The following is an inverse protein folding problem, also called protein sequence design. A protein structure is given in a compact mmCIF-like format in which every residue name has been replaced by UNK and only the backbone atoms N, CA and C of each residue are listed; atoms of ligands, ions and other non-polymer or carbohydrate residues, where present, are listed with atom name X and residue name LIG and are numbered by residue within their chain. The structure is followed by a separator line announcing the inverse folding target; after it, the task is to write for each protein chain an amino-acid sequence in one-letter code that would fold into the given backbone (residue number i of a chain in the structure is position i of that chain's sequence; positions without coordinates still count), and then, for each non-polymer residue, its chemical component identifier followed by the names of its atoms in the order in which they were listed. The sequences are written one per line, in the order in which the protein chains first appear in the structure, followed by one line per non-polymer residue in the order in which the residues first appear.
data_IF_472481902936
#
_entry.id   IF_472481902936
#
_cell.length_a   1.000
_cell.length_b   1.000
_cell.length_c   1.000
_cell.angle_alpha   90.00
_cell.angle_beta   90.00
_cell.angle_gamma   90.00
#
_symmetry.space_group_name_H-M   'P 1'
#
loop_
_entity.id
_entity.type
_entity.pdbx_description
1 polymer ?
#
# COMPACT_ATOMS: atom_id res chain seq x y z
N UNK A 1 -7.82 -13.98 -2.44
CA UNK A 1 -7.67 -13.52 -3.96
C UNK A 1 -7.34 -14.86 -4.68
N UNK A 2 -8.00 -15.07 -6.09
CA UNK A 2 -7.33 -15.65 -6.95
C UNK A 2 -6.40 -15.69 -7.75
N UNK A 3 -5.58 -15.95 -8.01
CA UNK A 3 -4.48 -16.06 -8.89
C UNK A 3 -5.49 -16.70 -10.48
N UNK A 4 -5.91 -15.58 -11.31
CA UNK A 4 -6.26 -16.43 -12.45
C UNK A 4 -5.41 -15.98 -13.76
N UNK A 5 -4.61 -16.56 -13.92
CA UNK A 5 -3.49 -16.85 -14.86
C UNK A 5 -2.61 -15.21 -14.59
N UNK A 6 -1.30 -15.61 -13.91
CA UNK A 6 0.06 -15.59 -14.35
C UNK A 6 0.55 -14.18 -14.21
N UNK A 7 0.07 -13.54 -14.07
CA UNK A 7 0.14 -12.05 -14.31
C UNK A 7 -0.37 -10.84 -13.57
N UNK A 8 0.06 -11.26 -12.31
CA UNK A 8 -0.40 -10.79 -10.94
C UNK A 8 -0.44 -8.83 -10.97
N UNK A 9 -1.10 -8.37 -10.46
CA UNK A 9 -1.14 -6.74 -10.15
C UNK A 9 0.14 -6.75 -9.42
N UNK A 10 0.96 -5.76 -10.09
CA UNK A 10 2.68 -5.51 -9.52
C UNK A 10 2.06 -4.61 -8.52
N UNK A 11 1.10 -3.52 -8.31
CA UNK A 11 1.10 -2.85 -7.25
C UNK A 11 -0.39 -2.78 -6.87
N UNK A 12 -0.32 -3.10 -5.67
CA UNK A 12 -1.81 -3.20 -4.80
C UNK A 12 -2.63 -1.81 -4.50
N UNK A 13 -3.19 -1.09 -4.69
CA UNK A 13 -3.80 -0.23 -4.33
C UNK A 13 -4.37 -0.48 -2.38
N UNK A 14 -4.26 0.10 -1.33
CA UNK A 14 -5.35 -0.15 -0.61
C UNK A 14 -5.61 1.49 0.40
N UNK A 15 -6.81 1.51 0.76
CA UNK A 15 -7.53 2.68 1.37
C UNK A 15 -8.11 1.85 2.86
N UNK A 16 -8.25 0.69 2.86
CA UNK A 16 -8.50 -0.18 3.99
C UNK A 16 -7.59 0.35 5.19
N UNK A 17 -7.87 0.11 6.64
CA UNK A 17 -7.29 0.38 8.08
C UNK A 17 -7.10 -0.87 9.28
N UNK A 18 -6.04 -0.61 9.75
CA UNK A 18 -6.23 -1.45 11.15
C UNK A 18 -5.94 -3.02 10.96
N UNK A 19 -6.82 -4.35 10.91
CA UNK A 19 -7.22 -5.82 10.77
C UNK A 19 -6.96 -5.73 9.27
N UNK A 20 -7.84 -5.05 8.69
CA UNK A 20 -8.07 -5.17 6.98
C UNK A 20 -6.69 -5.08 6.38
N UNK A 21 -6.43 -3.61 6.48
CA UNK A 21 -4.55 -3.59 6.14
C UNK A 21 -4.13 -4.83 6.07
N UNK A 22 -3.63 -5.19 7.69
CA UNK A 22 -2.97 -5.94 7.93
C UNK A 22 -3.06 -7.69 6.70
N UNK A 23 -4.59 -8.14 6.69
CA UNK A 23 -5.03 -9.11 6.21
C UNK A 23 -4.83 -8.95 4.66
N UNK A 24 -4.77 -7.64 3.87
CA UNK A 24 -4.31 -7.48 2.40
C UNK A 24 -2.67 -7.45 2.58
N UNK A 25 -2.20 -7.04 3.53
CA UNK A 25 -0.71 -6.97 3.47
C UNK A 25 -0.48 -8.45 3.66
N UNK A 26 -0.92 -9.20 3.99
CA UNK A 26 -0.61 -10.93 3.78
C UNK A 26 -1.06 -11.39 2.52
N UNK A 27 -2.03 -10.98 1.75
CA UNK A 27 -2.04 -11.50 0.83
C UNK A 27 -1.77 -10.71 -0.79
N UNK A 28 -0.64 -9.70 -0.54
CA UNK A 28 0.10 -9.01 -1.25
C UNK A 28 1.56 -10.40 -2.02
N UNK A 29 1.30 -10.51 -3.09
CA UNK A 29 2.12 -11.50 -3.60
C UNK A 29 3.70 -10.88 -3.68
N UNK A 30 4.57 -12.00 -3.51
CA UNK A 30 6.28 -11.97 -3.41
C UNK A 30 6.51 -10.81 -4.59
N UNK A 31 7.33 -10.21 -4.15
CA UNK A 31 8.20 -8.81 -5.06
C UNK A 31 6.97 -8.50 -5.50
N UNK A 32 6.10 -7.84 -4.81
CA UNK A 32 5.47 -6.51 -4.95
C UNK A 32 5.24 -5.91 -4.22
N UNK A 33 4.47 -4.93 -4.78
CA UNK A 33 3.97 -3.34 -4.07
C UNK A 33 2.86 -3.08 -3.28
N UNK A 34 2.65 -2.52 -2.51
CA UNK A 34 0.88 -2.25 -1.82
C UNK A 34 1.07 -0.66 -1.33
N UNK A 35 0.34 0.26 -2.06
CA UNK A 35 0.70 1.90 -1.92
C UNK A 35 -0.90 2.14 -1.07
N UNK A 36 -1.13 2.51 0.12
CA UNK A 36 -1.71 3.04 0.89
C UNK A 36 -1.81 4.00 0.62
N UNK A 37 -2.94 4.50 0.02
CA UNK A 37 -4.06 5.59 -0.18
C UNK A 37 -4.33 6.20 1.31
N UNK A 38 -4.81 5.41 2.34
CA UNK A 38 -5.70 5.39 3.36
C UNK A 38 -5.12 6.43 4.53
N UNK A 39 -5.39 7.41 5.00
CA UNK A 39 -4.69 8.35 6.00
C UNK A 39 -4.99 7.78 7.99
N UNK A 40 -5.61 6.90 7.83
CA UNK A 40 -6.30 6.81 9.30
C UNK A 40 -5.22 5.68 9.79
N UNK A 41 -4.58 5.30 9.55
CA UNK A 41 -3.90 4.71 10.32
C UNK A 41 -2.10 5.35 9.97
N UNK A 42 -2.14 6.40 9.18
CA UNK A 42 -0.72 7.17 9.41
C UNK A 42 -1.50 8.65 10.13
N UNK A 43 -2.58 8.88 10.15
CA UNK A 43 -2.73 9.27 12.02
C UNK A 43 -2.67 8.84 12.71
N UNK A 44 -3.19 7.65 12.82
CA UNK A 44 -3.48 6.77 14.02
C UNK A 44 -2.28 5.87 14.57
N UNK A 45 -1.04 6.44 14.14
CA UNK A 45 -0.02 5.72 14.40
C UNK A 45 0.26 4.40 14.41
N UNK A 46 -0.29 3.73 12.86
CA UNK A 46 -0.37 2.75 12.68
C UNK A 46 0.88 1.89 12.63
N UNK A 47 1.14 0.28 12.51
CA UNK A 47 2.44 -0.26 12.49
C UNK A 47 2.09 -1.23 11.27
N UNK A 48 3.52 -1.77 10.70
CA UNK A 48 3.37 -2.54 10.12
C UNK A 48 4.50 -4.03 10.80
N UNK A 49 3.92 -5.10 10.65
CA UNK A 49 4.77 -6.13 10.45
C UNK A 49 5.97 -6.47 10.11
N UNK A 50 6.90 -6.30 10.57
CA UNK A 50 8.18 -6.67 9.90
C UNK A 50 8.55 -7.65 9.06
N UNK A 51 8.18 -8.60 9.39
CA UNK A 51 8.26 -10.38 8.86
C UNK A 51 7.86 -9.96 7.08
N UNK A 52 6.75 -9.30 7.22
CA UNK A 52 5.75 -9.47 5.92
C UNK A 52 6.78 -9.10 4.91
N UNK A 53 8.01 -8.18 5.04
CA UNK A 53 9.27 -7.42 4.47
C UNK A 53 9.96 -8.95 3.62
N UNK A 54 10.06 -10.16 4.61
CA UNK A 54 10.97 -10.89 4.21
C UNK A 54 10.64 -11.91 2.76
N UNK A 55 9.58 -11.20 1.85
CA UNK A 55 9.29 -12.10 0.78
C UNK A 55 9.62 -10.87 0.00
N UNK A 56 10.39 -9.81 -0.14
CA UNK A 56 10.68 -8.52 -0.82
C UNK A 56 9.26 -7.76 -1.55
N UNK A 57 8.16 -7.95 -0.40
CA UNK A 57 7.20 -7.18 -0.52
C UNK A 57 7.51 -5.19 -0.23
N UNK A 58 6.95 -4.70 -1.27
CA UNK A 58 7.10 -2.77 -0.47
C UNK A 58 5.92 -2.24 -0.28
N UNK A 59 6.44 -1.52 1.17
CA UNK A 59 4.91 -0.63 0.95
C UNK A 59 5.03 1.11 0.89
N UNK A 60 4.39 1.55 -0.08
CA UNK A 60 4.48 3.02 -0.01
C UNK A 60 3.56 3.42 0.82
N UNK A 61 3.64 4.48 1.79
CA UNK A 61 2.11 5.57 2.14
C UNK A 61 2.42 6.86 1.16
N UNK A 62 1.64 6.97 0.48
CA UNK A 62 1.04 8.08 -0.17
C UNK A 62 -0.08 9.00 0.10
N UNK A 63 0.25 10.14 0.52
CA UNK A 63 -0.92 11.19 1.07
C UNK A 63 -0.91 12.09 -0.25
N UNK A 64 -2.12 12.01 -0.97
CA UNK A 64 -2.04 12.75 -2.49
C UNK A 64 -2.03 13.82 -1.52
N UNK A 65 -2.76 14.68 -0.82
CA UNK A 65 -2.74 16.14 -0.79
C UNK A 65 -1.62 16.65 -0.06
N UNK A 66 -0.81 16.32 0.18
CA UNK A 66 0.53 16.14 0.48
C UNK A 66 1.19 16.44 -0.36
N UNK A 67 1.11 15.75 -1.54
CA UNK A 67 2.33 15.84 -2.64
C UNK A 67 1.24 16.68 -3.13
N UNK A 68 0.38 17.17 -3.41
CA UNK A 68 -0.29 17.98 -4.35
C UNK A 68 0.52 19.70 -3.73
N UNK A 69 0.24 19.93 -2.61
CA UNK A 69 1.13 20.64 -1.93
C UNK A 69 2.49 20.83 -2.24
N UNK A 70 3.47 20.15 -1.46
CA UNK A 70 4.81 19.82 -1.70
C UNK A 70 5.29 19.99 -3.06
N UNK A 71 4.67 19.19 -4.27
CA UNK A 71 4.60 19.05 -5.37
C UNK A 71 3.56 19.02 -6.48
N UNK A 72 3.43 20.09 -6.52
CA UNK A 72 1.78 20.52 -7.84
C UNK A 72 2.13 19.91 -9.09
N UNK A 73 3.28 20.21 -8.94
CA UNK A 73 4.10 19.83 -10.64
C UNK A 73 3.80 18.44 -11.25
N UNK A 74 3.74 17.17 -9.91
CA UNK A 74 3.67 15.71 -10.32
C UNK A 74 2.16 15.65 -10.04
N UNK A 75 1.13 16.53 -10.12
CA UNK A 75 -0.39 16.21 -10.46
C UNK A 75 -0.71 17.07 -11.69
N UNK A 76 -0.84 15.62 -12.60
CA UNK A 76 -2.04 16.29 -13.64
C UNK A 76 -2.77 16.46 -14.06
N UNK A 77 -4.12 16.90 -14.54
CA UNK A 77 -5.40 16.56 -14.64
C UNK A 77 -5.32 16.00 -16.13
#
# INVERSE_FOLDING_TARGET
MREPHGQGVDVVPNSLSGDLLHKLWQCVAKLRIMVEIGKRDFVGHGHLRIHEFANNRSFFGLELMLLARERPQKIQW
#
